data_IF_595201397052
#
_entry.id   IF_595201397052
#
_cell.length_a   1.000
_cell.length_b   1.000
_cell.length_c   1.000
_cell.angle_alpha   90.00
_cell.angle_beta   90.00
_cell.angle_gamma   90.00
#
_symmetry.space_group_name_H-M   'P 1'
#
loop_
_entity.id
_entity.type
_entity.pdbx_description
1 polymer ?
#
# COMPACT_ATOMS: atom_id res chain seq x y z
N UNK A 1 19.39 -0.57 5.91
CA UNK A 1 19.05 0.00 4.97
C UNK A 1 21.03 0.01 3.82
N UNK A 2 21.77 -0.62 4.42
CA UNK A 2 23.16 -1.13 3.70
C UNK A 2 23.28 -2.49 2.95
N UNK A 3 22.26 -2.78 3.53
CA UNK A 3 21.99 -4.97 3.33
C UNK A 3 21.32 -4.41 1.86
N UNK A 4 19.90 -3.95 2.08
CA UNK A 4 18.96 -3.65 1.28
C UNK A 4 19.60 -3.25 -0.34
N UNK A 5 20.70 -2.31 0.11
CA UNK A 5 21.27 -1.87 -0.97
C UNK A 5 21.72 -2.86 -1.72
N UNK A 6 22.96 -3.46 -1.22
CA UNK A 6 23.41 -4.72 -2.03
C UNK A 6 22.67 -5.42 -2.32
N UNK A 7 21.93 -5.90 -2.12
CA UNK A 7 21.08 -7.60 -2.45
C UNK A 7 20.26 -6.47 -3.68
N UNK A 8 20.02 -5.30 -3.68
CA UNK A 8 19.24 -4.71 -5.22
C UNK A 8 20.24 -4.51 -6.25
N UNK A 9 21.31 -4.11 -5.76
CA UNK A 9 22.51 -4.13 -6.17
C UNK A 9 23.08 -5.90 -7.21
N UNK A 10 22.65 -6.51 -6.24
CA UNK A 10 23.12 -8.05 -7.02
C UNK A 10 21.92 -9.29 -6.74
N UNK A 11 20.95 -8.41 -7.28
CA UNK A 11 19.55 -9.03 -7.48
C UNK A 11 19.50 -9.40 -9.08
N UNK A 12 20.26 -8.48 -9.72
CA UNK A 12 20.04 -8.76 -11.18
C UNK A 12 21.03 -10.25 -11.61
N UNK A 13 21.78 -10.22 -10.87
CA UNK A 13 22.79 -10.65 -11.11
C UNK A 13 22.86 -12.68 -10.75
N UNK A 14 21.71 -12.63 -9.73
CA UNK A 14 21.57 -14.11 -9.12
C UNK A 14 20.27 -14.57 -9.99
N UNK A 15 20.60 -15.91 -9.81
CA UNK A 15 19.64 -16.83 -10.84
C UNK A 15 18.52 -16.82 -10.06
N UNK A 16 16.82 -16.85 -10.88
CA UNK A 16 15.68 -16.58 -9.95
C UNK A 16 15.84 -17.72 -8.92
N UNK A 17 16.16 -18.87 -9.50
CA UNK A 17 15.80 -20.28 -8.16
C UNK A 17 16.65 -20.34 -6.89
N UNK A 18 17.93 -19.57 -7.71
CA UNK A 18 18.79 -19.39 -6.05
C UNK A 18 17.91 -18.27 -4.93
N UNK A 19 17.37 -16.90 -5.72
CA UNK A 19 16.83 -15.94 -5.23
C UNK A 19 15.72 -17.10 -4.44
N UNK A 20 15.01 -17.81 -5.03
CA UNK A 20 13.90 -18.25 -4.71
C UNK A 20 14.06 -18.83 -3.56
N UNK A 21 14.65 -20.33 -3.55
CA UNK A 21 15.57 -21.01 -2.20
C UNK A 21 15.84 -19.78 -1.02
N UNK A 22 16.27 -18.87 -1.43
CA UNK A 22 17.19 -17.94 0.01
C UNK A 22 16.22 -17.77 0.19
N UNK A 23 15.26 -17.09 -0.39
CA UNK A 23 13.55 -16.38 0.33
C UNK A 23 13.01 -17.37 0.59
N UNK A 24 13.05 -18.90 0.37
CA UNK A 24 12.18 -19.63 0.74
C UNK A 24 12.75 -20.19 2.33
N UNK A 25 14.07 -20.00 2.41
CA UNK A 25 15.02 -20.40 3.54
C UNK A 25 15.03 -19.70 4.70
N UNK A 26 14.89 -18.09 4.41
CA UNK A 26 14.67 -16.88 5.09
C UNK A 26 13.15 -16.66 5.80
N UNK A 27 11.86 -17.31 4.97
CA UNK A 27 11.10 -17.31 5.55
C UNK A 27 10.49 -18.24 6.31
N UNK A 28 10.67 -19.28 6.03
CA UNK A 28 10.88 -20.37 6.75
C UNK A 28 11.14 -20.21 8.38
N UNK A 29 12.75 -19.22 8.39
CA UNK A 29 13.42 -18.79 9.77
C UNK A 29 12.68 -18.45 10.19
N UNK A 30 12.08 -17.05 9.97
CA UNK A 30 11.35 -15.61 10.36
C UNK A 30 9.74 -16.74 10.67
N UNK A 31 9.39 -17.34 10.11
CA UNK A 31 7.95 -17.90 10.48
C UNK A 31 8.08 -18.86 11.95
N UNK A 32 9.20 -19.36 11.54
CA UNK A 32 9.82 -20.50 13.26
C UNK A 32 9.67 -19.02 14.31
N UNK A 33 10.13 -18.13 14.06
CA UNK A 33 10.41 -16.93 15.17
C UNK A 33 8.73 -15.92 15.41
N UNK A 34 8.49 -16.29 14.51
CA UNK A 34 7.24 -14.94 14.70
C UNK A 34 5.65 -15.73 14.85
N UNK A 35 5.90 -17.16 15.21
CA UNK A 35 5.08 -18.09 15.45
C UNK A 35 3.88 -17.36 16.42
N UNK A 36 4.13 -16.72 17.14
CA UNK A 36 3.15 -16.03 18.15
C UNK A 36 2.36 -14.64 17.76
N UNK A 37 2.75 -14.36 16.74
CA UNK A 37 2.38 -12.98 16.35
C UNK A 37 1.64 -12.80 14.78
N UNK A 38 1.90 -14.08 13.90
CA UNK A 38 1.85 -13.88 12.76
C UNK A 38 1.25 -15.25 12.26
N UNK A 39 0.22 -15.60 11.38
CA UNK A 39 -0.59 -14.22 10.57
C UNK A 39 -1.57 -13.45 11.81
N UNK A 40 -1.61 -14.19 13.02
CA UNK A 40 -2.96 -13.42 13.72
C UNK A 40 -2.01 -12.84 15.00
N UNK A 41 -2.13 -11.36 14.98
CA UNK A 41 -1.27 -11.12 16.40
C UNK A 41 -2.26 -10.51 17.19
N UNK A 42 -2.67 -11.60 18.49
CA UNK A 42 -3.47 -10.99 19.49
C UNK A 42 -3.69 -9.65 20.07
N UNK A 43 -2.39 -8.92 20.41
CA UNK A 43 -1.91 -7.74 20.72
C UNK A 43 -2.88 -6.55 19.94
N UNK A 44 -2.69 -7.22 18.79
CA UNK A 44 -3.43 -6.06 17.93
C UNK A 44 -4.93 -5.90 17.68
N UNK A 45 -5.74 -6.81 18.40
CA UNK A 45 -6.44 -6.57 18.41
C UNK A 45 -7.32 -5.59 19.19
N UNK A 46 -6.54 -5.16 20.35
CA UNK A 46 -6.86 -3.96 21.12
C UNK A 46 -7.33 -2.42 20.29
N UNK A 47 -8.04 -1.76 20.59
CA UNK A 47 -8.79 -1.09 19.61
C UNK A 47 -8.13 0.14 20.06
N UNK A 48 -7.12 1.65 19.57
CA UNK A 48 -6.59 2.45 20.36
C UNK A 48 -7.85 3.64 21.39
N UNK A 49 -7.00 4.06 22.14
CA UNK A 49 -7.65 5.28 23.18
C UNK A 49 -8.74 6.02 22.43
N UNK A 50 -10.04 6.16 23.27
CA UNK A 50 -10.42 7.12 22.13
C UNK A 50 -11.33 6.44 20.79
N UNK A 51 -11.02 5.05 20.43
CA UNK A 51 -12.20 4.14 19.49
C UNK A 51 -13.24 4.27 19.91
N UNK A 52 -14.04 4.97 19.13
CA UNK A 52 -16.09 4.67 19.28
C UNK A 52 -16.67 3.51 18.51
N UNK A 53 -15.75 2.93 18.37
CA UNK A 53 -16.42 1.23 17.31
C UNK A 53 -16.56 1.93 16.01
N UNK A 54 -17.17 0.75 15.62
CA UNK A 54 -17.01 0.89 13.73
C UNK A 54 -18.18 1.57 13.74
N UNK A 55 -18.45 2.00 12.35
CA UNK A 55 -19.92 3.15 12.40
C UNK A 55 -21.12 1.91 11.93
N UNK A 56 -22.28 2.53 12.20
CA UNK A 56 -23.35 1.69 12.06
C UNK A 56 -23.37 0.76 13.16
N UNK A 57 -23.09 0.71 14.64
CA UNK A 57 -22.31 -0.97 15.10
C UNK A 57 -21.86 -2.29 14.75
N UNK A 58 -21.43 -1.77 13.40
CA UNK A 58 -20.71 -2.97 12.87
C UNK A 58 -19.78 -3.41 13.66
N UNK A 59 -19.30 -5.01 13.72
CA UNK A 59 -17.99 -5.52 14.13
C UNK A 59 -16.64 -5.21 13.76
N UNK A 60 -16.68 -5.28 12.02
CA UNK A 60 -15.68 -4.80 11.70
C UNK A 60 -16.06 -3.87 10.52
N UNK A 61 -14.76 -4.03 9.46
CA UNK A 61 -15.14 -3.41 8.14
C UNK A 61 -13.67 -4.58 7.15
N UNK A 62 -14.37 -4.34 6.32
CA UNK A 62 -13.45 -4.96 5.11
C UNK A 62 -13.48 -3.91 4.20
N UNK A 63 -12.01 -4.02 3.90
CA UNK A 63 -11.73 -2.85 2.73
C UNK A 63 -10.87 -3.86 1.74
N UNK A 64 -11.87 -3.43 0.59
CA UNK A 64 -11.16 -3.77 -0.60
C UNK A 64 -10.19 -2.92 -1.37
N UNK A 65 -9.14 -2.88 -1.80
CA UNK A 65 -8.43 -1.90 -2.53
C UNK A 65 -7.58 -3.17 -3.60
N UNK A 66 -6.89 -1.88 -4.66
CA UNK A 66 -6.35 -2.55 -5.58
C UNK A 66 -5.31 -1.92 -6.23
N UNK A 67 -4.16 -2.39 -6.31
CA UNK A 67 -2.84 -1.68 -6.17
C UNK A 67 -2.57 -1.91 -8.01
N UNK A 68 -2.62 -0.94 -8.83
CA UNK A 68 -2.43 -1.16 -9.70
C UNK A 68 -1.04 -0.35 -10.60
N UNK A 69 0.04 -1.36 -10.64
CA UNK A 69 1.33 -1.48 -10.43
C UNK A 69 2.06 -1.34 -12.14
N UNK A 70 0.75 -1.33 -13.22
CA UNK A 70 1.65 -2.00 -14.27
C UNK A 70 0.10 -1.69 -16.01
N UNK A 71 0.77 -1.73 -17.04
CA UNK A 71 -0.32 -1.46 -18.29
C UNK A 71 -0.92 -3.02 -17.97
N UNK A 72 -0.64 -3.91 -17.74
CA UNK A 72 -1.48 -4.71 -17.82
C UNK A 72 -2.87 -4.90 -16.72
N UNK A 73 -2.44 -4.37 -15.50
CA UNK A 73 -3.27 -3.98 -14.35
C UNK A 73 -4.12 -3.02 -15.35
N UNK A 74 -3.81 -1.82 -15.65
CA UNK A 74 -4.40 -0.57 -16.06
C UNK A 74 -5.73 -1.41 -17.12
N UNK A 75 -5.48 -1.86 -17.87
CA UNK A 75 -5.80 -2.77 -19.06
C UNK A 75 -7.45 -3.63 -18.47
N UNK A 76 -7.17 -4.21 -16.95
CA UNK A 76 -8.02 -4.81 -16.48
C UNK A 76 -8.50 -4.13 -15.45
N UNK A 77 -9.11 -2.57 -14.82
CA UNK A 77 -9.27 -2.11 -14.17
C UNK A 77 -11.15 -2.11 -14.04
N UNK A 78 -11.10 -1.55 -15.72
CA UNK A 78 -12.63 -1.88 -16.06
C UNK A 78 -13.60 -3.16 -15.58
N UNK A 79 -12.54 -4.20 -15.95
CA UNK A 79 -13.63 -5.70 -15.89
C UNK A 79 -13.17 -5.93 -14.57
N UNK A 80 -12.30 -5.17 -13.65
CA UNK A 80 -12.40 -5.57 -11.57
C UNK A 80 -13.20 -4.57 -11.47
N UNK A 81 -13.59 -3.83 -12.00
CA UNK A 81 -14.83 -2.49 -11.32
C UNK A 81 -16.08 -3.18 -11.31
N UNK A 82 -16.39 -4.24 -12.86
CA UNK A 82 -17.82 -4.64 -13.08
C UNK A 82 -17.98 -5.33 -12.21
N UNK A 83 -16.63 -6.31 -12.27
CA UNK A 83 -17.05 -7.78 -11.38
C UNK A 83 -17.28 -7.49 -9.51
N UNK A 84 -16.31 -6.26 -9.07
CA UNK A 84 -16.82 -5.56 -8.06
C UNK A 84 -18.23 -5.23 -7.76
N UNK A 85 -18.58 -4.67 -8.96
CA UNK A 85 -20.27 -4.26 -9.07
C UNK A 85 -20.74 -5.61 -8.77
N UNK A 86 -21.10 -6.28 -9.96
CA UNK A 86 -21.84 -7.70 -9.58
C UNK A 86 -21.91 -8.37 -8.34
N UNK A 87 -20.76 -8.37 -7.28
CA UNK A 87 -20.84 -8.67 -6.09
C UNK A 87 -21.40 -7.69 -4.83
N UNK A 88 -21.72 -6.40 -5.38
CA UNK A 88 -22.07 -5.55 -4.81
C UNK A 88 -21.10 -4.41 -3.47
N UNK A 89 -19.79 -5.01 -4.22
CA UNK A 89 -18.64 -4.28 -3.75
C UNK A 89 -18.23 -2.62 -4.17
N UNK A 90 -17.46 -2.08 -3.08
CA UNK A 90 -17.17 -0.83 -3.78
C UNK A 90 -15.24 -1.08 -3.07
N UNK A 91 -14.59 -0.36 -4.44
CA UNK A 91 -13.55 -0.73 -3.83
C UNK A 91 -12.97 0.74 -4.22
N UNK A 92 -10.96 0.80 -3.91
CA UNK A 92 -10.25 1.54 -3.80
C UNK A 92 -9.14 1.45 -4.66
N UNK A 93 -9.21 2.27 -5.83
CA UNK A 93 -8.63 2.16 -6.65
C UNK A 93 -7.01 2.84 -6.99
N UNK A 94 -6.01 2.53 -6.37
CA UNK A 94 -4.55 2.93 -6.57
C UNK A 94 -3.32 3.16 -7.55
N UNK A 95 -3.30 4.39 -8.11
CA UNK A 95 -2.52 4.13 -9.02
C UNK A 95 -1.47 4.97 -9.26
N UNK A 96 -0.31 4.76 -9.99
CA UNK A 96 1.03 5.09 -10.06
C UNK A 96 0.73 6.33 -10.76
N UNK A 97 1.07 7.73 -10.70
CA UNK A 97 1.18 8.59 -11.33
C UNK A 97 2.15 9.01 -12.68
N UNK A 98 3.42 8.78 -12.01
CA UNK A 98 4.39 8.85 -13.32
C UNK A 98 5.04 7.43 -13.02
N UNK A 99 4.46 5.83 -13.17
CA UNK A 99 4.84 4.76 -13.13
C UNK A 99 5.07 4.64 -14.76
N UNK A 100 4.67 3.45 -15.36
CA UNK A 100 5.29 2.70 -16.63
C UNK A 100 4.04 2.95 -17.59
N UNK A 101 3.03 3.81 -17.01
CA UNK A 101 1.68 3.94 -17.63
C UNK A 101 1.07 5.19 -17.38
N UNK A 102 0.20 5.76 -18.21
CA UNK A 102 -0.34 6.98 -17.34
C UNK A 102 -1.76 6.31 -17.62
N UNK A 103 -2.34 6.88 -16.37
CA UNK A 103 -3.98 6.77 -16.10
C UNK A 103 -4.89 7.61 -16.91
N UNK A 104 -5.76 7.21 -17.59
CA UNK A 104 -6.73 7.72 -18.23
C UNK A 104 -7.59 8.56 -17.61
N UNK A 105 -8.00 9.89 -17.61
CA UNK A 105 -9.18 10.95 -17.11
C UNK A 105 -9.95 9.86 -16.99
N UNK A 106 -10.89 9.36 -18.09
CA UNK A 106 -12.26 8.72 -18.31
C UNK A 106 -12.21 7.27 -17.39
N UNK A 107 -11.21 6.70 -16.91
CA UNK A 107 -11.27 5.56 -16.20
C UNK A 107 -11.24 6.22 -15.01
N UNK A 108 -10.56 7.43 -14.59
CA UNK A 108 -10.75 7.83 -12.90
C UNK A 108 -12.26 8.68 -12.68
N UNK A 109 -12.89 8.89 -14.05
CA UNK A 109 -14.50 9.65 -14.37
C UNK A 109 -15.00 8.44 -13.95
N UNK A 110 -15.08 7.01 -14.75
CA UNK A 110 -16.00 6.00 -14.50
C UNK A 110 -15.68 5.47 -13.08
N UNK A 111 -14.26 5.45 -12.59
CA UNK A 111 -14.28 4.62 -11.28
C UNK A 111 -15.31 5.66 -10.23
N UNK A 112 -15.06 6.94 -10.42
CA UNK A 112 -15.62 7.58 -9.31
C UNK A 112 -17.15 7.64 -9.70
N UNK A 113 -17.78 7.91 -10.96
CA UNK A 113 -19.44 7.73 -11.04
C UNK A 113 -20.10 6.72 -10.65
N UNK A 114 -19.37 5.58 -10.94
CA UNK A 114 -19.70 4.22 -10.30
C UNK A 114 -19.72 3.88 -8.68
N UNK A 115 -18.99 4.76 -7.82
CA UNK A 115 -18.89 5.01 -6.56
C UNK A 115 -17.65 4.26 -6.06
N UNK A 116 -16.49 4.18 -7.03
CA UNK A 116 -15.09 3.75 -6.69
C UNK A 116 -14.42 4.42 -6.02
N UNK A 117 -13.67 4.24 -5.25
CA UNK A 117 -12.70 5.13 -4.46
C UNK A 117 -10.95 5.31 -5.74
N UNK A 118 -10.84 6.57 -5.65
CA UNK A 118 -9.00 6.66 -6.83
C UNK A 118 -7.93 7.45 -5.62
N UNK A 119 -7.31 6.48 -5.71
CA UNK A 119 -6.01 7.19 -4.77
C UNK A 119 -4.75 6.66 -5.31
N UNK A 120 -3.68 7.57 -4.57
CA UNK A 120 -2.77 7.65 -4.91
C UNK A 120 -1.61 6.24 -4.54
N UNK A 121 -0.24 5.57 -5.56
CA UNK A 121 0.24 4.57 -5.30
C UNK A 121 1.64 5.11 -5.58
N UNK A 122 2.23 5.52 -4.30
CA UNK A 122 3.48 6.78 -4.22
C UNK A 122 3.70 7.06 -5.43
N UNK A 123 5.14 7.81 -6.21
CA UNK A 123 4.87 8.33 -7.48
C UNK A 123 5.25 7.69 -7.84
N UNK A 124 6.46 7.25 -8.44
CA UNK A 124 7.04 5.93 -9.11
C UNK A 124 7.53 4.55 -9.11
N UNK A 125 7.00 4.65 -7.91
CA UNK A 125 7.09 2.51 -7.41
C UNK A 125 8.34 2.22 -7.68
N UNK A 126 9.40 2.93 -7.40
CA UNK A 126 11.35 2.44 -7.37
C UNK A 126 11.34 2.05 -6.08
N UNK A 127 10.48 2.09 -4.92
CA UNK A 127 11.23 2.35 -2.79
C UNK A 127 12.26 3.11 -2.90
N UNK A 128 12.12 4.55 -3.80
CA UNK A 128 13.11 5.90 -2.86
C UNK A 128 12.24 6.92 -2.21
N UNK A 129 10.91 6.71 -2.38
CA UNK A 129 10.16 7.70 -2.13
C UNK A 129 10.68 8.24 -0.54
N UNK A 130 11.29 7.19 -0.10
CA UNK A 130 11.75 7.41 1.63
C UNK A 130 13.11 7.00 2.18
N UNK A 131 14.03 7.47 0.68
CA UNK A 131 15.32 7.22 0.80
C UNK A 131 16.02 9.03 1.85
N UNK A 132 14.66 9.69 1.59
CA UNK A 132 15.56 10.49 2.45
C UNK A 132 14.50 11.61 2.70
N UNK A 133 14.18 12.48 3.75
CA UNK A 133 13.18 13.86 4.09
C UNK A 133 13.15 14.41 2.51
N UNK A 134 14.31 14.91 2.35
CA UNK A 134 14.17 15.54 1.25
C UNK A 134 13.67 15.33 -0.07
N UNK A 135 14.14 14.22 -0.21
CA UNK A 135 13.68 13.38 -1.75
C UNK A 135 11.84 13.31 -1.13
N UNK A 136 11.87 13.02 0.17
CA UNK A 136 10.56 12.83 0.46
C UNK A 136 9.48 14.25 -0.12
N UNK A 137 10.01 15.10 0.61
CA UNK A 137 9.19 16.57 0.34
C UNK A 137 8.99 16.88 -1.12
N UNK A 138 10.33 16.56 -1.58
CA UNK A 138 10.61 16.96 -3.68
C UNK A 138 9.19 16.17 -4.19
N UNK A 139 8.99 15.14 -3.62
CA UNK A 139 8.12 13.77 -4.03
C UNK A 139 6.80 14.39 -3.95
N UNK A 140 6.34 14.91 -2.19
CA UNK A 140 5.00 15.17 -2.12
C UNK A 140 4.28 16.26 -2.50
N UNK A 141 5.03 17.24 -3.40
CA UNK A 141 4.39 18.67 -4.27
C UNK A 141 4.01 17.44 -5.73
N UNK A 142 4.84 16.33 -6.34
CA UNK A 142 3.86 16.23 -7.12
C UNK A 142 2.65 15.30 -7.03
N UNK A 143 3.01 14.59 -5.78
CA UNK A 143 2.13 13.61 -5.44
C UNK A 143 0.46 14.37 -5.05
N UNK A 144 0.95 15.75 -4.04
CA UNK A 144 -0.31 16.41 -3.78
C UNK A 144 -1.12 16.89 -5.19
N UNK A 145 -0.27 17.14 -6.14
CA UNK A 145 -0.57 17.59 -7.45
C UNK A 145 -1.54 16.44 -7.79
N UNK A 146 -1.27 15.64 -8.17
CA UNK A 146 -2.05 14.57 -8.43
C UNK A 146 -3.47 14.20 -7.58
N UNK A 147 -2.98 14.06 -6.46
CA UNK A 147 -4.24 14.16 -5.23
C UNK A 147 -5.29 14.96 -5.42
N UNK A 148 -4.58 16.40 -6.05
CA UNK A 148 -5.95 17.52 -6.57
C UNK A 148 -6.35 17.37 -7.61
N UNK A 149 -5.64 16.80 -8.32
CA UNK A 149 -6.13 16.34 -9.84
C UNK A 149 -7.11 15.67 -10.19
N UNK A 150 -6.83 14.15 -9.54
CA UNK A 150 -7.87 13.41 -9.74
C UNK A 150 -8.54 12.95 -8.15
N UNK A 151 -8.85 14.07 -7.44
CA UNK A 151 -9.74 14.26 -6.06
C UNK A 151 -9.80 12.90 -4.99
N UNK A 152 -8.58 12.72 -5.01
CA UNK A 152 -8.63 11.83 -4.47
C UNK A 152 -7.96 11.70 -3.04
N UNK A 153 -7.99 11.31 -1.81
CA UNK A 153 -7.60 11.86 -0.66
C UNK A 153 -7.15 10.45 0.13
N UNK A 154 -7.04 9.43 -0.52
CA UNK A 154 -5.91 7.87 0.09
C UNK A 154 -4.92 8.10 -0.72
N UNK A 155 -4.05 7.49 0.24
CA UNK A 155 -2.27 7.43 -0.29
C UNK A 155 -1.92 6.25 0.32
N UNK A 156 -1.24 5.18 -0.41
CA UNK A 156 -0.54 3.83 -0.15
C UNK A 156 0.48 4.19 -1.04
N UNK A 157 2.00 3.66 0.01
CA UNK A 157 3.32 3.84 -0.18
C UNK A 157 3.70 2.60 -1.21
N UNK A 158 4.75 2.58 -2.15
CA UNK A 158 5.17 1.63 -2.77
C UNK A 158 5.90 0.21 -2.06
N UNK A 159 5.66 -0.43 -2.01
CA UNK A 159 6.46 -1.92 -1.11
C UNK A 159 6.36 -1.49 0.30
N UNK A 160 4.68 -1.22 0.62
CA UNK A 160 4.75 -0.73 2.20
C UNK A 160 6.05 -0.01 3.18
N UNK A 161 6.42 0.45 1.92
CA UNK A 161 7.61 1.79 3.26
C UNK A 161 7.04 2.72 3.52
N UNK A 162 7.07 3.18 4.69
CA UNK A 162 6.82 4.49 5.52
C UNK A 162 7.30 5.39 6.48
N UNK A 163 7.09 6.26 6.42
CA UNK A 163 7.27 7.36 7.90
C UNK A 163 6.37 8.09 8.21
N UNK A 164 5.72 7.94 9.19
CA UNK A 164 4.21 8.37 9.68
C UNK A 164 4.42 10.00 10.10
N UNK A 165 5.73 10.16 10.46
CA UNK A 165 5.64 12.07 10.51
C UNK A 165 6.14 12.70 9.48
N UNK A 166 6.46 12.15 7.96
CA UNK A 166 6.58 12.41 6.66
C UNK A 166 5.34 12.70 5.91
N UNK A 167 4.78 11.45 6.33
CA UNK A 167 3.38 11.52 5.50
C UNK A 167 2.18 12.81 5.73
N UNK A 168 2.06 13.60 6.87
CA UNK A 168 1.93 14.10 7.31
C UNK A 168 2.05 16.20 6.21
N UNK A 169 3.23 15.78 5.11
CA UNK A 169 2.94 16.57 3.97
C UNK A 169 2.59 16.43 3.33
N UNK A 170 1.66 15.44 2.85
CA UNK A 170 0.33 15.06 1.80
C UNK A 170 -0.40 15.75 2.30
N UNK A 171 -1.21 15.71 1.06
CA UNK A 171 -3.38 16.47 1.53
C UNK A 171 -3.87 15.10 1.10
N UNK A 172 -3.84 14.33 2.44
CA UNK A 172 -4.34 12.76 2.57
C UNK A 172 -5.32 13.08 3.78
N UNK A 173 -6.46 12.64 3.51
CA UNK A 173 -7.46 12.27 4.67
C UNK A 173 -7.35 10.68 5.59
N UNK A 174 -6.34 9.65 4.64
CA UNK A 174 -6.14 8.52 5.30
C UNK A 174 -4.50 8.11 4.54
N UNK A 175 -3.86 7.27 5.08
CA UNK A 175 -2.34 6.39 4.35
C UNK A 175 -3.15 4.47 4.90
N UNK A 176 -2.75 4.05 3.70
CA UNK A 176 -2.90 2.95 3.76
C UNK A 176 -1.72 1.99 3.87
N UNK A 177 -0.39 2.82 4.40
CA UNK A 177 0.74 2.09 4.11
C UNK A 177 1.37 0.91 5.01
N UNK A 178 0.56 0.92 6.15
CA UNK A 178 0.82 -0.03 7.28
C UNK A 178 0.15 -0.88 7.81
N UNK A 179 0.66 -1.61 8.48
CA UNK A 179 -0.35 -2.97 9.02
C UNK A 179 0.16 -3.49 10.50
N UNK A 180 -0.81 -4.13 11.14
CA UNK A 180 -0.50 -4.45 12.76
C UNK A 180 1.12 -5.10 12.75
N UNK A 181 1.41 -6.36 11.63
CA UNK A 181 2.46 -6.63 12.13
C UNK A 181 3.02 -7.82 10.73
N UNK A 182 4.02 -7.82 10.01
CA UNK A 182 4.47 -8.25 9.15
C UNK A 182 5.43 -8.54 9.25
N UNK A 183 6.42 -9.96 9.67
CA UNK A 183 8.14 -10.37 9.57
C UNK A 183 8.08 -10.15 8.33
N UNK A 184 7.77 -10.53 7.37
CA UNK A 184 7.75 -11.11 5.76
C UNK A 184 8.52 -9.66 5.05
N UNK A 185 7.40 -8.29 5.51
CA UNK A 185 7.92 -6.80 4.94
C UNK A 185 8.79 -5.84 5.16
N UNK A 186 9.31 -5.43 4.12
CA UNK A 186 10.64 -4.77 4.77
C UNK A 186 10.67 -4.09 5.84
N UNK A 187 9.23 -3.26 6.47
CA UNK A 187 9.33 -2.69 8.01
C UNK A 187 8.67 -3.66 8.42
N UNK A 188 9.35 -4.62 9.26
CA UNK A 188 8.55 -5.62 9.65
C UNK A 188 7.83 -5.19 11.25
N UNK A 189 8.42 -4.41 11.51
CA UNK A 189 7.63 -3.96 13.29
C UNK A 189 6.39 -3.60 13.29
N UNK A 190 5.50 -3.39 12.14
CA UNK A 190 4.63 -2.97 11.98
C UNK A 190 3.61 -1.46 13.25
N UNK A 191 2.20 -1.35 13.08
CA UNK A 191 2.20 -0.41 14.12
C UNK A 191 1.15 -1.04 15.21
N UNK A 192 1.22 -2.16 15.20
CA UNK A 192 0.63 -3.32 16.80
C UNK A 192 -0.89 -2.94 16.53
N UNK A 193 -2.03 -2.48 15.37
CA UNK A 193 -3.07 -2.61 15.59
C UNK A 193 -4.24 -2.91 14.31
N UNK A 194 -5.07 -3.85 14.31
CA UNK A 194 -6.04 -3.85 13.35
C UNK A 194 -7.07 -2.39 13.39
N UNK A 195 -6.60 -1.78 13.68
CA UNK A 195 -7.48 -0.19 13.94
C UNK A 195 -6.79 0.74 12.78
N UNK A 196 -7.78 1.41 12.70
CA UNK A 196 -7.54 2.73 12.23
C UNK A 196 -6.84 3.83 13.32
N UNK A 197 -6.06 5.27 13.36
CA UNK A 197 -5.41 5.22 14.04
C UNK A 197 -5.00 6.97 13.84
#
# INVERSE_FOLDING_TARGET
MLFTRFYYHLKPHIPWRLRLAARRALARRTRSTCASTWPINPAAAKPPAGWKGWPEGKQFAFVLTHDVEGPAGLEKCRALMELDMEYGFRSSFNFIPEGKYRVPPELIHDLKQNGFEVGVHDLYHDGMLYRSRKEFTKHAQSINGYLKEWGAVGFRSGFMLNNLDWLHALDIQYDASTFDTDPFEPQPQGINTIFPF
#
